data_IF_117949999492
#
_entry.id   IF_117949999492
#
_cell.length_a   1.000
_cell.length_b   1.000
_cell.length_c   1.000
_cell.angle_alpha   90.00
_cell.angle_beta   90.00
_cell.angle_gamma   90.00
#
_symmetry.space_group_name_H-M   'P 1'
#
loop_
_entity.id
_entity.type
_entity.pdbx_description
1 polymer ?
#
# COMPACT_ATOMS: atom_id res chain seq x y z
N UNK A 1 -36.48 -33.03 47.31
CA UNK A 1 -34.73 -32.94 46.81
C UNK A 1 -34.41 -31.98 46.01
N UNK A 2 -33.31 -30.93 45.53
CA UNK A 2 -32.87 -29.83 45.19
C UNK A 2 -32.41 -29.62 44.17
N UNK A 3 -32.57 -28.92 42.91
CA UNK A 3 -32.18 -28.82 41.70
C UNK A 3 -30.58 -29.53 41.09
N UNK A 4 -30.09 -29.51 39.90
CA UNK A 4 -30.40 -28.26 39.51
C UNK A 4 -30.81 -28.33 37.78
N UNK A 5 -31.85 -27.89 37.49
CA UNK A 5 -32.09 -27.08 35.70
C UNK A 5 -30.92 -25.99 35.90
N UNK A 6 -29.81 -26.33 35.23
CA UNK A 6 -28.91 -25.36 34.96
C UNK A 6 -27.50 -25.06 33.69
N UNK A 7 -27.73 -25.84 32.57
CA UNK A 7 -26.77 -26.25 31.44
C UNK A 7 -27.71 -25.82 29.87
N UNK A 8 -28.74 -24.72 29.85
CA UNK A 8 -28.68 -24.43 28.57
C UNK A 8 -28.78 -22.74 28.74
N UNK A 9 -28.73 -22.08 29.63
CA UNK A 9 -28.42 -21.01 29.29
C UNK A 9 -26.94 -20.79 29.08
N UNK A 10 -26.10 -20.98 28.97
CA UNK A 10 -24.77 -21.16 28.68
C UNK A 10 -23.84 -20.92 27.15
N UNK A 11 -24.54 -21.38 26.38
CA UNK A 11 -24.58 -21.25 24.90
C UNK A 11 -24.96 -20.32 24.50
N UNK A 12 -25.82 -19.75 24.65
CA UNK A 12 -26.37 -18.38 24.13
C UNK A 12 -25.28 -17.02 24.13
N UNK A 13 -24.47 -17.14 25.27
CA UNK A 13 -23.90 -16.00 25.89
C UNK A 13 -22.60 -15.55 24.82
N UNK A 14 -22.02 -16.86 24.21
CA UNK A 14 -20.75 -17.16 23.41
C UNK A 14 -20.98 -16.57 21.90
N UNK A 15 -21.94 -15.68 21.13
CA UNK A 15 -22.27 -15.37 20.11
C UNK A 15 -22.22 -14.08 19.92
N UNK A 16 -21.47 -13.15 20.98
CA UNK A 16 -21.47 -11.60 21.15
C UNK A 16 -20.53 -10.81 21.15
N UNK A 17 -19.58 -11.72 20.45
CA UNK A 17 -17.84 -11.28 21.13
C UNK A 17 -17.13 -11.10 19.74
N UNK A 18 -17.22 -11.46 18.16
CA UNK A 18 -17.14 -11.76 16.98
C UNK A 18 -17.68 -10.73 16.20
N UNK A 19 -17.87 -9.54 16.50
CA UNK A 19 -17.99 -8.18 15.80
C UNK A 19 -17.73 -6.73 16.54
N UNK A 20 -16.70 -6.69 17.13
CA UNK A 20 -16.23 -5.76 17.27
C UNK A 20 -15.77 -4.61 16.26
N UNK A 21 -16.23 -5.04 14.86
CA UNK A 21 -15.86 -4.22 13.99
C UNK A 21 -16.45 -2.76 14.11
N UNK A 22 -15.66 -1.45 14.44
CA UNK A 22 -15.91 0.13 14.39
C UNK A 22 -17.08 0.68 14.83
N UNK A 23 -16.88 1.00 16.32
CA UNK A 23 -17.81 1.85 16.89
C UNK A 23 -18.11 3.04 15.72
N UNK A 24 -19.70 3.07 16.11
CA UNK A 24 -20.20 4.01 15.15
C UNK A 24 -19.76 5.57 15.57
N UNK A 25 -18.95 5.82 16.12
CA UNK A 25 -18.00 7.42 16.39
C UNK A 25 -17.00 6.78 15.75
N UNK A 26 -16.28 5.53 15.48
CA UNK A 26 -15.46 5.80 14.80
C UNK A 26 -15.51 5.71 13.14
N UNK A 27 -16.70 5.37 13.08
CA UNK A 27 -17.39 5.07 11.61
C UNK A 27 -17.41 6.45 11.00
N UNK A 28 -17.92 7.53 11.86
CA UNK A 28 -18.11 8.99 11.30
C UNK A 28 -17.25 9.54 11.44
N UNK A 29 -16.00 9.46 12.27
CA UNK A 29 -14.86 9.89 12.19
C UNK A 29 -13.81 9.75 10.98
N UNK A 30 -14.30 8.50 10.70
CA UNK A 30 -13.25 7.97 9.00
C UNK A 30 -13.70 9.03 8.48
N UNK A 31 -15.42 9.21 7.75
CA UNK A 31 -16.07 9.57 7.13
C UNK A 31 -15.70 11.02 6.85
N UNK A 32 -15.69 12.00 7.80
CA UNK A 32 -15.28 12.89 8.09
C UNK A 32 -13.96 13.46 7.63
N UNK A 33 -12.80 12.38 7.98
CA UNK A 33 -11.79 12.15 7.64
C UNK A 33 -11.56 12.27 5.67
N UNK A 34 -12.04 10.94 5.48
CA UNK A 34 -12.52 10.56 4.23
C UNK A 34 -12.98 11.45 3.04
N UNK A 35 -14.05 12.64 3.36
CA UNK A 35 -14.24 13.75 3.11
C UNK A 35 -13.23 14.73 2.79
N UNK A 36 -12.43 15.06 3.62
CA UNK A 36 -11.45 16.22 3.62
C UNK A 36 -10.43 15.27 2.96
N UNK A 37 -10.08 13.82 3.28
CA UNK A 37 -9.25 13.66 2.37
C UNK A 37 -8.90 13.61 0.56
N UNK A 38 -10.57 13.36 0.22
CA UNK A 38 -10.90 13.34 -1.08
C UNK A 38 -10.78 14.57 -1.91
N UNK A 39 -10.43 15.91 -1.22
CA UNK A 39 -10.71 16.87 -1.67
C UNK A 39 -8.99 17.45 -2.26
N UNK A 40 -8.30 17.06 -1.44
CA UNK A 40 -6.82 16.42 -1.40
C UNK A 40 -6.13 15.91 -2.31
N UNK A 41 -6.67 14.66 -2.42
CA UNK A 41 -6.34 13.80 -3.61
C UNK A 41 -6.53 14.32 -4.90
N UNK A 42 -7.78 14.69 -5.08
CA UNK A 42 -7.62 15.47 -6.01
C UNK A 42 -6.96 16.65 -6.40
N UNK A 43 -6.52 17.26 -5.75
CA UNK A 43 -5.57 18.84 -5.57
C UNK A 43 -4.63 17.97 -5.89
N UNK A 44 -3.43 17.21 -5.22
CA UNK A 44 -2.51 16.33 -5.69
C UNK A 44 -2.30 16.15 -7.40
N UNK A 45 -2.98 15.63 -7.88
CA UNK A 45 -3.26 15.55 -9.37
C UNK A 45 -3.75 16.86 -10.20
N UNK A 46 -4.64 17.75 -9.90
CA UNK A 46 -4.89 18.45 -10.53
C UNK A 46 -4.71 20.22 -10.47
N UNK A 47 -3.75 19.99 -9.29
CA UNK A 47 -2.88 21.40 -9.05
C UNK A 47 -2.94 21.77 -10.14
N UNK A 48 -2.23 23.47 -10.31
CA UNK A 48 -2.16 24.12 -11.66
C UNK A 48 -0.58 24.26 -11.59
N UNK A 49 -0.03 24.70 -10.29
CA UNK A 49 1.37 24.58 -10.10
C UNK A 49 1.72 23.86 -8.50
N UNK A 50 3.28 23.54 -9.02
CA UNK A 50 4.04 22.35 -8.40
C UNK A 50 3.65 22.56 -6.63
N UNK A 51 3.69 23.41 -6.12
CA UNK A 51 3.64 24.65 -4.98
C UNK A 51 2.30 23.75 -4.26
N UNK A 52 1.02 24.24 -5.22
CA UNK A 52 -0.43 23.83 -4.79
C UNK A 52 -0.26 22.01 -4.35
N UNK A 53 0.00 21.52 -5.31
CA UNK A 53 0.28 19.66 -5.58
C UNK A 53 0.79 19.33 -4.01
N UNK A 54 2.43 19.96 -3.28
CA UNK A 54 3.22 19.70 -2.69
C UNK A 54 2.24 19.92 -1.12
N UNK A 55 1.16 21.32 -0.97
CA UNK A 55 0.58 21.34 -0.14
C UNK A 55 -0.59 20.18 -0.43
N UNK A 56 -0.87 20.30 -1.11
CA UNK A 56 -1.74 19.34 -0.98
C UNK A 56 -1.39 17.73 -0.74
N UNK A 57 -0.45 16.88 -1.25
CA UNK A 57 0.40 16.10 -0.39
C UNK A 57 0.64 16.24 0.75
N UNK A 58 0.94 17.03 1.27
CA UNK A 58 1.49 18.09 2.37
C UNK A 58 0.34 17.56 3.60
N UNK A 59 -0.86 18.12 2.99
CA UNK A 59 -2.36 17.89 3.93
C UNK A 59 -2.78 16.48 3.66
N UNK A 60 -2.94 16.00 2.85
CA UNK A 60 -3.16 15.01 2.59
C UNK A 60 -2.44 13.53 3.04
N UNK A 61 -1.39 13.31 3.52
CA UNK A 61 -0.39 12.74 4.00
C UNK A 61 -0.52 12.81 5.66
N UNK A 62 -0.95 14.18 6.25
CA UNK A 62 -1.39 13.85 7.73
C UNK A 62 -2.59 13.76 8.07
N UNK A 63 -3.48 13.91 7.10
CA UNK A 63 -5.08 13.71 7.20
C UNK A 63 -5.21 12.23 7.02
N UNK A 64 -4.45 11.62 6.20
CA UNK A 64 -4.38 10.30 6.08
C UNK A 64 -4.01 9.35 7.58
N UNK A 65 -2.81 9.42 7.97
CA UNK A 65 -2.13 9.09 9.02
C UNK A 65 -3.01 9.67 10.39
N UNK A 66 -3.98 10.68 10.79
CA UNK A 66 -4.90 10.92 11.22
C UNK A 66 -6.09 10.10 11.56
N UNK A 67 -6.23 9.88 10.00
CA UNK A 67 -8.12 8.77 9.76
C UNK A 67 -7.14 7.36 10.16
N UNK A 68 -5.83 6.61 10.04
CA UNK A 68 -5.68 5.32 9.67
C UNK A 68 -5.29 5.27 11.63
N UNK A 69 -5.06 6.54 12.22
CA UNK A 69 -5.11 6.81 13.88
C UNK A 69 -6.62 5.94 14.23
N UNK A 70 -7.56 6.35 13.90
CA UNK A 70 -8.79 5.81 14.03
C UNK A 70 -8.90 4.56 14.68
N UNK A 71 -9.52 3.89 15.98
CA UNK A 71 -9.25 2.46 16.05
C UNK A 71 -10.07 1.77 14.85
N UNK A 72 -9.36 0.34 14.56
CA UNK A 72 -10.11 -0.50 13.62
C UNK A 72 -10.06 0.21 12.07
N UNK A 73 -9.47 1.32 11.89
CA UNK A 73 -9.33 1.99 10.67
C UNK A 73 -8.80 0.88 9.25
N UNK A 74 -8.43 0.28 9.64
CA UNK A 74 -8.06 -1.02 8.72
C UNK A 74 -9.13 -1.35 7.98
N UNK A 75 -10.50 -1.83 8.77
CA UNK A 75 -11.41 -2.47 8.10
C UNK A 75 -12.18 -1.71 6.97
N UNK A 76 -11.99 0.01 7.29
CA UNK A 76 -12.76 1.18 6.91
C UNK A 76 -12.03 1.13 5.18
N UNK A 77 -12.66 1.19 4.38
CA UNK A 77 -12.67 0.92 3.39
C UNK A 77 -12.40 1.81 1.82
N UNK A 78 -12.33 3.64 2.36
CA UNK A 78 -11.75 4.80 1.52
C UNK A 78 -12.19 5.34 0.32
N UNK A 79 -13.40 4.40 -0.35
CA UNK A 79 -13.69 3.95 -1.34
C UNK A 79 -13.62 5.25 -2.31
N UNK A 80 -14.27 6.47 -1.63
CA UNK A 80 -13.62 7.74 -2.04
C UNK A 80 -12.43 8.26 -3.01
N UNK A 81 -11.56 7.70 -2.36
CA UNK A 81 -9.82 8.23 -2.53
C UNK A 81 -10.26 7.95 -4.01
N UNK A 82 -10.61 8.23 -4.79
CA UNK A 82 -10.68 7.20 -6.61
C UNK A 82 -9.03 7.81 -7.06
N UNK A 83 -7.89 8.80 -6.77
CA UNK A 83 -6.54 8.95 -7.34
C UNK A 83 -5.61 8.26 -6.46
N UNK A 84 -5.76 7.39 -4.93
CA UNK A 84 -4.95 6.90 -4.29
C UNK A 84 -5.40 5.54 -4.74
N UNK A 85 -4.24 4.47 -4.94
CA UNK A 85 -4.27 3.20 -4.95
C UNK A 85 -4.30 2.86 -3.70
N UNK A 86 -5.08 1.78 -3.13
CA UNK A 86 -5.08 1.12 -2.22
C UNK A 86 -5.61 -0.10 -2.17
N UNK A 87 -4.97 -1.26 -1.80
CA UNK A 87 -4.59 -2.65 -1.89
C UNK A 87 -4.71 -3.58 -0.54
N UNK A 88 -5.42 -4.25 -0.40
CA UNK A 88 -5.48 -4.98 0.61
C UNK A 88 -4.65 -6.27 0.08
N UNK A 89 -4.17 -6.87 0.64
CA UNK A 89 -3.34 -8.34 0.34
C UNK A 89 -4.43 -9.34 0.73
N UNK A 90 -4.38 -10.19 -0.35
CA UNK A 90 -5.25 -11.41 -0.43
C UNK A 90 -5.43 -11.94 0.95
N UNK A 91 -4.79 -12.14 2.13
CA UNK A 91 -4.75 -12.67 3.10
C UNK A 91 -5.74 -11.76 3.88
N UNK A 92 -5.59 -10.20 3.64
CA UNK A 92 -6.50 -9.00 4.10
C UNK A 92 -5.07 -8.80 5.63
N UNK A 93 -3.65 -9.69 5.52
CA UNK A 93 -2.53 -9.47 6.75
C UNK A 93 -2.26 -7.28 6.28
N UNK A 94 -2.57 -7.45 5.63
CA UNK A 94 -1.91 -5.58 5.40
C UNK A 94 -2.86 -5.36 4.06
N UNK A 95 -2.54 -3.83 4.39
CA UNK A 95 -2.94 -2.95 3.04
C UNK A 95 -2.05 -1.64 2.65
N UNK A 96 -1.73 -1.90 1.32
CA UNK A 96 -0.51 -0.89 0.64
C UNK A 96 -1.68 0.75 0.13
N UNK A 97 -0.95 1.98 0.31
CA UNK A 97 -1.57 2.96 0.16
C UNK A 97 -0.65 3.23 -1.08
N UNK A 98 -0.66 3.95 -2.39
CA UNK A 98 0.52 4.43 -3.08
C UNK A 98 -0.36 5.51 -4.27
N UNK A 99 0.49 6.90 -4.05
CA UNK A 99 -0.22 7.98 -4.97
C UNK A 99 1.16 8.42 -5.39
N UNK A 100 1.17 9.26 -6.91
CA UNK A 100 1.92 9.51 -6.95
C UNK A 100 1.87 11.30 -6.80
N UNK A 101 3.13 12.11 -7.00
CA UNK A 101 3.05 13.81 -6.55
C UNK A 101 4.11 14.10 -8.10
N UNK A 102 3.46 14.85 -9.32
CA UNK A 102 3.96 15.43 -10.22
C UNK A 102 4.88 16.82 -9.91
N UNK A 103 5.61 16.70 -9.69
CA UNK A 103 7.17 18.26 -9.25
C UNK A 103 7.21 18.95 -10.10
N UNK A 104 7.59 18.49 -11.83
CA UNK A 104 7.64 18.81 -12.59
C UNK A 104 7.44 17.98 -14.10
N UNK A 105 7.62 18.61 -15.05
CA UNK A 105 7.69 17.62 -15.94
C UNK A 105 8.76 16.51 -16.43
N UNK A 106 9.74 16.14 -15.57
CA UNK A 106 10.57 15.35 -15.64
C UNK A 106 10.57 14.94 -14.17
N UNK A 107 10.14 15.20 -12.88
CA UNK A 107 10.63 14.30 -11.88
C UNK A 107 9.20 14.03 -11.07
N UNK A 108 8.89 12.55 -10.93
CA UNK A 108 7.68 12.25 -10.46
C UNK A 108 8.09 11.69 -9.55
N UNK A 109 7.12 11.65 -8.24
CA UNK A 109 7.73 11.48 -6.80
C UNK A 109 6.30 10.38 -6.17
N UNK A 110 6.93 8.71 -5.99
CA UNK A 110 6.17 8.10 -5.37
C UNK A 110 5.78 8.29 -3.96
N UNK A 111 4.92 8.33 -3.34
CA UNK A 111 4.55 8.05 -2.08
C UNK A 111 3.68 7.18 -1.53
N UNK A 112 3.90 6.82 -0.13
CA UNK A 112 3.03 5.46 0.01
C UNK A 112 3.25 5.15 1.35
N UNK A 113 2.16 3.87 1.57
CA UNK A 113 2.63 3.26 3.29
C UNK A 113 1.56 2.02 3.32
N UNK A 114 2.59 1.22 4.15
CA UNK A 114 1.63 0.32 4.20
C UNK A 114 1.04 0.31 5.77
N UNK A 115 -0.55 -0.23 5.73
CA UNK A 115 -0.67 -0.36 7.06
C UNK A 115 -1.13 -2.38 7.73
N UNK A 116 -0.87 -2.44 8.54
CA UNK A 116 -0.78 -3.84 8.97
C UNK A 116 -1.90 -3.93 9.59
N UNK A 117 -2.75 -5.27 9.54
CA UNK A 117 -3.86 -5.46 10.51
C UNK A 117 -3.35 -5.97 11.70
N UNK A 118 -4.10 -5.24 12.83
CA UNK A 118 -3.56 -5.33 13.99
C UNK A 118 -5.09 -5.88 14.74
N UNK A 119 -4.85 -7.18 15.82
CA UNK A 119 -5.66 -7.44 16.51
C UNK A 119 -6.77 -6.96 17.39
N UNK A 120 -6.06 -5.80 18.24
CA UNK A 120 -6.50 -4.40 19.15
C UNK A 120 -6.83 -3.47 18.34
N UNK A 121 -7.14 -3.41 16.92
CA UNK A 121 -7.02 -1.96 16.30
C UNK A 121 -6.07 -0.75 16.30
N UNK A 122 -4.99 -1.34 16.81
CA UNK A 122 -3.81 0.00 16.75
C UNK A 122 -3.42 0.06 15.67
N UNK A 123 -2.93 1.10 15.65
CA UNK A 123 -2.10 1.51 14.16
C UNK A 123 -0.61 0.71 14.16
N UNK A 124 -0.22 0.03 13.03
CA UNK A 124 0.65 -0.45 13.01
C UNK A 124 1.47 0.06 11.53
N UNK A 125 1.99 1.22 11.18
CA UNK A 125 2.18 1.69 9.93
C UNK A 125 3.95 1.80 9.41
N UNK A 126 3.88 1.18 8.40
CA UNK A 126 5.03 1.45 7.96
C UNK A 126 5.09 2.80 6.71
N UNK A 127 6.18 3.87 6.77
CA UNK A 127 5.74 4.72 5.58
C UNK A 127 6.76 4.39 4.23
N UNK A 128 6.57 4.78 3.03
CA UNK A 128 7.27 4.19 2.06
C UNK A 128 7.99 5.05 1.33
N UNK A 129 9.27 5.34 1.76
CA UNK A 129 10.24 6.37 0.87
C UNK A 129 10.77 5.81 0.05
N UNK A 130 10.23 6.93 -1.19
CA UNK A 130 10.77 6.78 -2.27
C UNK A 130 12.20 7.25 -2.68
N UNK A 131 13.10 5.92 -3.03
CA UNK A 131 14.22 6.29 -3.54
C UNK A 131 15.06 6.14 -4.47
N UNK A 132 13.78 5.83 -5.61
CA UNK A 132 14.35 5.68 -7.15
C UNK A 132 14.75 6.88 -7.97
N UNK A 133 15.08 7.97 -7.11
CA UNK A 133 15.86 8.90 -7.92
C UNK A 133 17.10 8.90 -7.42
N UNK A 134 17.42 7.97 -6.69
CA UNK A 134 18.99 7.86 -6.02
C UNK A 134 19.68 6.96 -6.44
N UNK A 135 18.83 5.98 -6.83
CA UNK A 135 19.29 4.27 -6.48
C UNK A 135 19.40 4.10 -8.09
N UNK A 136 20.69 3.51 -8.59
CA UNK A 136 21.51 3.24 -9.72
C UNK A 136 21.33 1.92 -10.45
N UNK A 137 20.70 1.43 -10.07
CA UNK A 137 20.41 -0.16 -10.08
C UNK A 137 19.48 -0.75 -9.34
N UNK A 138 17.75 0.08 -9.72
CA UNK A 138 16.59 -0.24 -9.31
C UNK A 138 16.48 -1.57 -9.49
N UNK A 139 17.06 -2.92 -10.33
CA UNK A 139 16.70 -4.08 -10.58
C UNK A 139 17.25 -4.83 -9.56
N UNK A 140 18.38 -4.32 -9.34
CA UNK A 140 19.07 -5.40 -8.05
C UNK A 140 19.15 -4.90 -7.03
N UNK A 141 18.40 -4.15 -6.61
CA UNK A 141 18.36 -3.42 -4.95
C UNK A 141 17.19 -3.94 -4.16
N UNK A 142 17.78 -4.15 -3.02
CA UNK A 142 16.76 -5.01 -2.03
C UNK A 142 16.44 -3.66 -1.32
N UNK A 143 14.91 -2.81 -0.87
CA UNK A 143 14.74 -1.68 -0.29
C UNK A 143 13.94 -2.45 1.14
N UNK A 144 14.12 -1.65 1.66
CA UNK A 144 12.92 -1.71 2.87
C UNK A 144 12.08 -0.54 2.89
N UNK A 145 11.01 -0.30 3.61
CA UNK A 145 9.81 0.99 3.48
C UNK A 145 10.81 2.43 3.62
N UNK A 146 12.37 2.26 3.69
CA UNK A 146 12.85 3.76 3.88
C UNK A 146 13.58 3.83 2.86
N UNK A 147 13.82 2.70 1.96
CA UNK A 147 14.71 2.65 0.36
C UNK A 147 13.57 1.92 -0.22
N UNK A 148 12.33 2.51 -0.69
CA UNK A 148 11.46 1.86 -1.21
C UNK A 148 11.49 2.50 -2.57
N UNK A 149 11.67 1.46 -4.14
CA UNK A 149 11.81 2.18 -5.50
C UNK A 149 10.68 2.75 -6.15
N UNK A 150 9.37 2.87 -5.20
CA UNK A 150 8.37 4.05 -6.19
C UNK A 150 7.50 3.45 -7.13
N UNK A 151 6.07 2.99 -6.68
CA UNK A 151 5.35 2.64 -7.32
C UNK A 151 4.02 2.77 -7.24
N UNK A 152 3.30 2.96 -8.53
CA UNK A 152 1.66 3.38 -7.77
C UNK A 152 1.22 1.73 -8.15
N UNK A 153 0.65 0.34 -6.85
CA UNK A 153 0.37 -0.86 -7.15
C UNK A 153 -1.17 -0.95 -7.62
N UNK A 154 -1.17 -1.54 -8.31
CA UNK A 154 -3.14 -2.08 -9.08
C UNK A 154 -3.08 -3.64 -8.41
N UNK A 155 -2.34 -3.98 -8.32
CA UNK A 155 -2.50 -5.82 -8.17
C UNK A 155 -1.93 -6.31 -6.81
N UNK A 156 -1.82 -6.85 -6.32
CA UNK A 156 -1.30 -7.86 -4.99
C UNK A 156 -1.50 -8.98 -5.85
N UNK A 157 -0.74 -10.37 -5.61
CA UNK A 157 -0.51 -11.75 -5.62
C UNK A 157 0.14 -12.54 -4.72
N UNK A 158 -0.23 -12.99 -3.82
CA UNK A 158 0.11 -13.88 -2.50
C UNK A 158 0.46 -15.38 -3.01
N UNK A 159 1.97 -15.45 -2.86
CA UNK A 159 2.25 -16.96 -2.91
C UNK A 159 2.72 -17.27 -1.70
N UNK A 160 2.60 -18.38 -0.83
CA UNK A 160 3.34 -19.40 -0.08
C UNK A 160 4.62 -19.98 0.01
N UNK A 161 5.29 -19.65 0.48
CA UNK A 161 6.51 -20.64 0.17
C UNK A 161 7.09 -21.33 1.57
N UNK A 162 7.21 -22.64 1.61
CA UNK A 162 7.24 -23.25 3.11
C UNK A 162 6.48 -22.50 4.19
N UNK A 163 7.01 -21.94 5.12
CA UNK A 163 6.03 -21.03 6.32
C UNK A 163 6.49 -19.53 6.19
N UNK A 164 6.84 -18.88 4.74
CA UNK A 164 6.25 -17.29 4.60
C UNK A 164 5.74 -17.11 3.15
N UNK A 165 5.15 -16.26 3.76
CA UNK A 165 3.95 -15.31 2.46
C UNK A 165 4.91 -14.18 1.83
N UNK A 166 4.97 -14.31 0.61
CA UNK A 166 5.04 -13.35 -0.31
C UNK A 166 4.06 -13.00 -1.55
N UNK A 167 4.42 -11.74 -1.35
CA UNK A 167 3.06 -10.79 -2.17
C UNK A 167 3.97 -10.09 -3.21
N UNK A 168 3.69 -10.75 -4.66
CA UNK A 168 4.24 -9.78 -5.55
C UNK A 168 3.04 -8.57 -6.32
N UNK A 169 3.73 -7.29 -6.20
CA UNK A 169 3.05 -6.21 -6.30
C UNK A 169 3.29 -6.15 -7.98
N UNK A 170 1.94 -5.84 -8.48
CA UNK A 170 2.17 -5.18 -10.21
C UNK A 170 1.79 -4.13 -9.69
N UNK A 171 3.05 -3.13 -10.20
CA UNK A 171 2.64 -1.41 -10.07
C UNK A 171 3.24 -1.16 -11.30
N UNK A 172 2.72 0.39 -11.88
CA UNK A 172 3.33 0.98 -12.65
C UNK A 172 4.09 2.61 -11.73
N UNK A 173 5.25 2.82 -12.72
CA UNK A 173 5.70 4.29 -12.10
C UNK A 173 5.71 5.37 -13.58
N UNK A 174 4.86 6.10 -13.64
CA UNK A 174 4.98 7.34 -14.51
C UNK A 174 6.19 7.91 -14.85
N UNK A 175 7.44 7.90 -14.15
CA UNK A 175 9.21 8.50 -14.42
C UNK A 175 9.51 9.77 -15.28
N UNK A 176 8.47 9.79 -16.19
CA UNK A 176 8.61 10.91 -16.87
C UNK A 176 8.15 11.34 -18.30
N UNK A 177 8.15 12.42 -18.46
CA UNK A 177 7.12 12.53 -19.74
C UNK A 177 7.52 11.81 -20.53
N UNK A 178 8.49 11.22 -21.29
CA UNK A 178 9.17 10.26 -22.31
C UNK A 178 8.69 8.93 -22.01
N UNK A 179 8.18 8.26 -21.17
CA UNK A 179 8.16 7.10 -20.49
C UNK A 179 7.42 6.95 -19.17
N UNK A 180 7.12 5.02 -19.14
CA UNK A 180 6.52 5.00 -17.93
C UNK A 180 7.51 3.32 -18.01
N UNK A 181 7.05 2.66 -16.71
CA UNK A 181 7.47 1.48 -16.21
C UNK A 181 6.59 0.95 -15.64
N UNK A 182 6.64 -0.49 -16.09
CA UNK A 182 6.02 -1.89 -15.59
C UNK A 182 6.85 -2.55 -14.18
N UNK A 183 6.38 -2.32 -13.21
CA UNK A 183 7.22 -3.21 -11.90
C UNK A 183 6.43 -3.80 -11.59
N UNK A 184 7.48 -5.50 -11.24
CA UNK A 184 7.06 -6.61 -10.63
C UNK A 184 8.40 -6.64 -9.51
N UNK A 185 7.37 -6.43 -8.54
CA UNK A 185 8.56 -5.93 -7.38
C UNK A 185 7.58 -7.38 -5.91
N UNK A 186 8.76 -7.98 -5.15
CA UNK A 186 7.85 -8.53 -4.62
C UNK A 186 7.97 -8.02 -2.88
N UNK A 187 7.22 -7.89 -2.17
CA UNK A 187 7.29 -7.83 -1.00
C UNK A 187 7.29 -8.89 0.22
N UNK A 188 7.63 -8.99 1.19
CA UNK A 188 7.57 -9.90 2.55
C UNK A 188 8.19 -9.27 3.41
N UNK A 189 7.83 -9.72 4.33
CA UNK A 189 7.70 -9.43 5.73
C UNK A 189 8.99 -10.18 6.72
N UNK A 190 10.65 -9.42 7.01
CA UNK A 190 11.75 -10.37 7.80
C UNK A 190 11.25 -9.46 8.95
N UNK A 191 11.25 -10.24 10.17
CA UNK A 191 10.89 -9.68 11.80
C UNK A 191 10.24 -8.36 11.68
N UNK A 192 9.20 -8.99 10.78
CA UNK A 192 7.98 -7.97 11.13
C UNK A 192 7.90 -6.53 9.73
N UNK A 193 9.33 -6.72 9.76
CA UNK A 193 9.35 -5.14 8.70
C UNK A 193 9.08 -5.41 7.40
N UNK A 194 8.91 -4.29 6.33
CA UNK A 194 8.72 -5.31 5.39
C UNK A 194 9.79 -4.78 4.02
N UNK A 195 10.46 -5.63 3.57
CA UNK A 195 11.44 -6.09 2.50
C UNK A 195 10.31 -5.93 1.18
N UNK A 196 11.41 -4.85 0.37
CA UNK A 196 11.26 -5.00 -1.43
C UNK A 196 12.25 -5.37 -1.90
N UNK A 197 11.92 -6.69 -3.25
CA UNK A 197 12.62 -6.93 -3.80
C UNK A 197 12.98 -8.37 -3.16
N UNK A 198 13.88 -8.96 -4.01
CA UNK A 198 15.25 -10.49 -3.54
C UNK A 198 15.20 -11.57 -4.76
N UNK A 199 15.71 -12.28 -4.33
CA UNK A 199 16.05 -13.34 -5.67
C UNK A 199 15.06 -14.21 -6.13
N UNK A 200 14.07 -14.14 -6.34
CA UNK A 200 12.36 -14.93 -6.43
C UNK A 200 11.72 -15.37 -7.91
N UNK A 201 12.67 -14.49 -8.66
CA UNK A 201 12.77 -14.66 -10.25
C UNK A 201 13.70 -15.50 -11.02
N UNK A 202 13.25 -16.57 -11.38
CA UNK A 202 13.72 -17.65 -12.11
C UNK A 202 13.75 -17.77 -13.90
N UNK A 203 14.08 -17.46 -14.73
CA UNK A 203 13.53 -17.81 -16.32
C UNK A 203 14.05 -18.84 -16.72
N UNK A 204 13.55 -19.93 -17.49
CA UNK A 204 13.84 -21.13 -17.71
C UNK A 204 15.00 -21.09 -18.93
N UNK A 205 15.11 -20.24 -19.61
CA UNK A 205 16.71 -19.78 -20.72
C UNK A 205 17.51 -19.83 -19.50
N UNK A 206 17.95 -19.54 -18.43
CA UNK A 206 18.92 -19.09 -17.27
C UNK A 206 20.02 -20.32 -17.46
N UNK A 207 20.32 -20.77 -18.33
CA UNK A 207 21.47 -21.98 -18.49
C UNK A 207 22.83 -21.62 -18.30
N UNK A 208 23.19 -20.28 -18.20
CA UNK A 208 24.24 -19.84 -17.85
C UNK A 208 24.38 -18.65 -17.15
N UNK A 209 24.90 -18.50 -15.28
CA UNK A 209 25.53 -17.99 -14.81
C UNK A 209 25.43 -16.60 -15.09
N UNK A 210 23.67 -15.84 -14.91
CA UNK A 210 23.79 -14.08 -15.02
C UNK A 210 22.83 -13.70 -13.50
N UNK A 211 23.16 -13.00 -12.91
CA UNK A 211 22.65 -12.16 -12.06
C UNK A 211 21.06 -12.01 -11.85
N UNK A 212 20.53 -12.60 -10.13
CA UNK A 212 19.56 -13.05 -9.88
C UNK A 212 18.79 -11.33 -9.78
N UNK A 213 17.98 -10.86 -10.85
CA UNK A 213 16.87 -9.73 -9.85
C UNK A 213 16.46 -9.50 -8.94
N UNK A 214 16.28 -8.23 -8.28
CA UNK A 214 15.10 -8.16 -6.80
C UNK A 214 13.67 -8.01 -7.37
N UNK A 215 14.21 -7.18 -8.38
CA UNK A 215 12.49 -6.46 -9.38
C UNK A 215 12.66 -6.70 -10.97
N UNK A 216 11.68 -6.63 -11.54
CA UNK A 216 11.55 -6.54 -12.72
C UNK A 216 10.78 -5.35 -13.30
N UNK A 217 11.74 -4.57 -14.26
CA UNK A 217 10.96 -3.19 -14.80
C UNK A 217 11.12 -3.63 -16.38
N UNK A 218 10.32 -3.03 -17.09
CA UNK A 218 10.23 -2.54 -18.53
C UNK A 218 9.68 -1.66 -19.03
N UNK A 219 10.80 -0.69 -19.10
CA UNK A 219 10.32 0.61 -19.85
C UNK A 219 9.47 0.68 -21.46
N UNK A 220 8.55 1.34 -21.26
CA UNK A 220 7.71 1.88 -22.05
C UNK A 220 7.80 2.70 -22.72
N UNK A 221 8.18 3.41 -23.89
CA UNK A 221 8.76 4.92 -24.76
C UNK A 221 7.09 5.22 -24.56
N UNK A 222 6.44 6.43 -24.41
CA UNK A 222 5.36 7.16 -24.57
C UNK A 222 5.56 7.49 -26.08
N UNK A 223 4.65 7.11 -26.76
CA UNK A 223 4.34 7.81 -28.54
C UNK A 223 3.92 9.58 -28.15
N UNK A 224 4.88 10.58 -29.13
CA UNK A 224 4.66 11.50 -28.79
C UNK A 224 3.14 11.76 -29.59
N UNK A 225 1.99 11.75 -29.58
CA UNK A 225 0.88 12.43 -30.30
C UNK A 225 1.59 12.92 -31.20
N UNK A 226 0.85 13.13 -32.54
CA UNK A 226 1.26 14.04 -33.52
C UNK A 226 -0.31 14.71 -33.54
N UNK A 227 0.53 15.59 -32.44
CA UNK A 227 -0.96 17.06 -32.45
C UNK A 227 -0.95 17.71 -34.30
#
# INVERSE_FOLDING_TARGET
MKKPVCLFLVSLVCQLSFAQGNSKANLNILEQKEDSLKQFARKIIQGINADNRFDADSIFTRVLVRALKTPHSFSYPFDSLETISRLYSPDSAFRIFTWQLVINDNVIRQHGAIQMKTYDGSLKLFPLIDKSDITINIADTIGNNYGWMGAIYYRIIQKKSSNQNYYTLLGYDENNIRSSRKIIEVLNFLNDEPVFGGRYFSYEEDSALKHHRAATLWNIKKMQGQD
#
